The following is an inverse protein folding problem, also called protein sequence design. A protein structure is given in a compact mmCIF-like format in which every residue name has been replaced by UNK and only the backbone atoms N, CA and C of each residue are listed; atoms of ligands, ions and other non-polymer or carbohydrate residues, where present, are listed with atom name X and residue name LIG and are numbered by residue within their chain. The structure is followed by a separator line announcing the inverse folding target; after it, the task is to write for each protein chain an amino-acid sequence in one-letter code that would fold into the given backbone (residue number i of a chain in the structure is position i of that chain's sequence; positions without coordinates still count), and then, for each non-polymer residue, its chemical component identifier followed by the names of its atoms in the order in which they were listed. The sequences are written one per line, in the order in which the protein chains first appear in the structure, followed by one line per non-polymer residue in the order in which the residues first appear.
data_IF_549038029632
#
_entry.id   IF_549038029632
#
_cell.length_a   1.000
_cell.length_b   1.000
_cell.length_c   1.000
_cell.angle_alpha   90.00
_cell.angle_beta   90.00
_cell.angle_gamma   90.00
#
_symmetry.space_group_name_H-M   'P 1'
#
loop_
_entity.id
_entity.type
_entity.pdbx_description
1 polymer ?
#
# COMPACT_ATOMS: atom_id res chain seq x y z
N UNK A 1 -9.90 -12.33 12.43
CA UNK A 1 -8.31 -11.67 12.00
C UNK A 1 -8.54 -10.78 11.06
N UNK A 2 -7.52 -10.33 11.52
CA UNK A 2 -7.39 -8.57 10.34
C UNK A 2 -5.78 -8.87 9.85
N UNK A 3 -5.85 -8.79 8.47
CA UNK A 3 -4.48 -8.80 7.71
C UNK A 3 -4.38 -7.76 6.79
N UNK A 4 -3.11 -6.90 6.66
CA UNK A 4 -3.26 -6.13 5.78
C UNK A 4 -2.05 -6.74 4.08
N UNK A 5 -2.37 -6.75 3.19
CA UNK A 5 -1.95 -7.53 2.12
C UNK A 5 -1.85 -6.95 0.98
N UNK A 6 -0.96 -6.18 0.11
CA UNK A 6 0.38 -5.98 1.04
C UNK A 6 0.26 -4.99 2.17
N UNK A 7 0.97 -5.60 3.13
CA UNK A 7 1.79 -5.24 4.05
C UNK A 7 1.98 -3.40 4.51
N UNK A 8 1.51 -3.01 5.21
CA UNK A 8 1.94 -1.07 5.61
C UNK A 8 2.24 -1.03 6.61
N UNK A 9 3.80 -0.90 7.23
CA UNK A 9 4.84 -0.17 5.81
C UNK A 9 6.07 -0.94 5.48
N UNK A 10 5.83 -2.39 5.48
CA UNK A 10 6.85 -3.38 4.56
C UNK A 10 6.43 -3.45 3.15
N UNK A 11 5.30 -3.28 2.87
CA UNK A 11 5.15 -3.73 1.44
C UNK A 11 5.25 -5.42 1.30
N UNK A 12 5.49 -5.88 1.91
CA UNK A 12 5.23 -7.77 1.75
C UNK A 12 3.73 -7.90 1.15
N UNK A 13 4.18 -8.54 0.27
CA UNK A 13 3.04 -9.48 0.61
C UNK A 13 2.99 -11.09 0.54
N UNK A 14 1.93 -11.72 1.68
CA UNK A 14 1.62 -12.95 1.55
C UNK A 14 1.34 -13.62 0.26
N UNK A 15 1.30 -14.64 -0.41
CA UNK A 15 0.88 -15.57 -1.49
C UNK A 15 -0.17 -15.97 -1.07
N UNK A 16 -0.62 -16.31 -1.96
CA UNK A 16 -1.89 -16.92 -2.16
C UNK A 16 -3.38 -17.58 -1.34
N UNK A 17 -1.76 -18.94 -1.60
CA UNK A 17 -2.13 -20.01 -0.83
C UNK A 17 -1.99 -20.11 0.72
N UNK A 18 -0.97 -19.24 1.40
CA UNK A 18 -0.77 -18.65 2.59
C UNK A 18 -1.93 -18.46 3.18
N UNK A 19 -2.56 -16.75 2.60
CA UNK A 19 -3.50 -16.65 2.48
C UNK A 19 -5.08 -17.53 2.49
N UNK A 20 -5.24 -18.90 2.23
CA UNK A 20 -5.94 -19.84 2.16
C UNK A 20 -6.05 -20.44 3.21
N UNK A 21 -4.68 -20.65 3.76
CA UNK A 21 -4.83 -21.71 4.81
C UNK A 21 -5.25 -21.06 6.01
N UNK A 22 -4.74 -19.50 6.15
CA UNK A 22 -5.14 -18.83 7.06
C UNK A 22 -6.85 -18.87 7.35
N UNK A 23 -7.45 -18.67 6.53
CA UNK A 23 -9.17 -18.81 6.05
C UNK A 23 -9.54 -19.90 6.44
N UNK A 24 -9.12 -20.77 6.10
CA UNK A 24 -9.61 -22.30 6.20
C UNK A 24 -10.03 -22.71 7.29
N UNK A 25 -8.42 -21.95 8.40
CA UNK A 25 -8.44 -22.54 9.68
C UNK A 25 -8.59 -21.74 10.64
N UNK A 26 -9.43 -20.68 10.33
CA UNK A 26 -9.91 -19.49 10.93
C UNK A 26 -11.35 -19.65 11.54
N UNK A 27 -12.02 -19.46 12.87
CA UNK A 27 -13.12 -20.11 13.48
C UNK A 27 -14.06 -18.83 12.96
N UNK A 28 -13.80 -17.59 12.66
CA UNK A 28 -14.19 -16.31 12.41
C UNK A 28 -13.55 -15.48 11.16
N UNK A 29 -14.42 -14.51 10.85
CA UNK A 29 -14.08 -13.77 10.40
C UNK A 29 -12.60 -13.09 9.61
N UNK A 30 -12.31 -13.41 8.73
CA UNK A 30 -11.13 -13.11 7.84
C UNK A 30 -10.68 -11.84 7.04
N UNK A 31 -10.60 -10.34 7.94
CA UNK A 31 -10.70 -9.28 6.72
C UNK A 31 -9.09 -9.28 5.99
N UNK A 32 -8.88 -9.37 4.97
CA UNK A 32 -7.92 -9.07 4.29
C UNK A 32 -7.88 -7.57 3.69
N UNK A 33 -6.71 -6.49 4.27
CA UNK A 33 -7.26 -5.12 3.80
C UNK A 33 -5.96 -5.15 2.57
N UNK A 34 -6.70 -4.68 1.52
CA UNK A 34 -5.99 -5.03 0.29
C UNK A 34 -5.73 -3.91 -0.33
N UNK A 35 -5.52 -2.38 0.54
CA UNK A 35 -5.01 -0.88 -0.06
C UNK A 35 -4.02 -0.80 -0.84
N UNK A 36 -3.42 -2.02 -1.36
CA UNK A 36 -1.98 -2.02 -1.66
C UNK A 36 -2.12 -3.23 -2.97
N UNK A 37 -2.82 -3.83 -3.23
CA UNK A 37 -2.95 -5.25 -4.06
C UNK A 37 -2.45 -4.96 -5.24
N UNK A 38 -2.99 -3.26 -6.00
CA UNK A 38 -2.86 -3.38 -7.39
C UNK A 38 -1.78 -3.06 -8.17
N UNK A 39 -0.66 -2.91 -6.86
CA UNK A 39 0.58 -2.49 -7.57
C UNK A 39 1.75 -3.68 -7.18
N UNK A 40 0.78 -5.02 -7.79
CA UNK A 40 1.87 -6.15 -8.36
C UNK A 40 1.29 -7.62 -6.63
N UNK A 41 0.63 -7.54 -6.25
CA UNK A 41 0.08 -8.39 -5.63
C UNK A 41 -1.57 -9.31 -5.74
N UNK A 42 -0.98 -10.66 -5.48
CA UNK A 42 -2.67 -11.39 -6.00
C UNK A 42 -3.67 -11.31 -4.92
N UNK A 43 -4.80 -11.07 -5.28
CA UNK A 43 -6.38 -10.33 -4.54
C UNK A 43 -6.72 -11.65 -3.64
N UNK A 44 -6.83 -11.55 -2.95
CA UNK A 44 -7.93 -13.17 -1.91
C UNK A 44 -9.67 -12.57 -2.48
N UNK A 45 -9.75 -11.45 -3.57
CA UNK A 45 -11.13 -11.80 -3.92
C UNK A 45 -11.42 -12.89 -4.67
N UNK A 46 -10.43 -13.37 -5.18
CA UNK A 46 -10.50 -15.07 -5.82
C UNK A 46 -11.00 -16.12 -4.83
N UNK A 47 -11.07 -16.01 -3.62
CA UNK A 47 -11.17 -17.01 -2.91
C UNK A 47 -12.69 -17.34 -2.07
N UNK A 48 -13.34 -15.84 -2.50
CA UNK A 48 -14.53 -15.36 -2.18
C UNK A 48 -16.08 -16.19 -1.73
N UNK A 49 -16.06 -17.02 -3.21
CA UNK A 49 -16.98 -18.16 -3.50
C UNK A 49 -16.34 -19.30 -2.86
N UNK A 50 -15.38 -19.30 -2.35
CA UNK A 50 -14.76 -20.74 -1.39
C UNK A 50 -14.90 -20.74 0.09
N UNK A 51 -14.94 -19.26 0.67
CA UNK A 51 -15.11 -18.85 2.21
C UNK A 51 -16.00 -18.04 2.42
N UNK A 52 -16.94 -18.49 3.05
CA UNK A 52 -18.19 -17.79 3.64
C UNK A 52 -17.12 -16.69 4.73
N UNK A 53 -16.74 -16.96 5.09
CA UNK A 53 -15.90 -15.87 6.12
C UNK A 53 -14.89 -15.07 6.03
N UNK A 54 -15.01 -15.13 4.42
CA UNK A 54 -13.78 -14.08 4.07
C UNK A 54 -14.61 -13.10 3.95
N UNK A 55 -13.25 -11.92 4.31
CA UNK A 55 -13.85 -10.34 4.19
C UNK A 55 -12.51 -9.45 2.88
N UNK A 56 -13.07 -8.84 2.16
CA UNK A 56 -11.56 -8.63 1.64
C UNK A 56 -12.03 -6.86 1.12
N UNK A 57 -11.02 -6.02 1.76
CA UNK A 57 -11.25 -4.95 1.38
C UNK A 57 -10.00 -3.95 0.82
N UNK A 58 -10.87 -3.03 -0.15
CA UNK A 58 -9.87 -2.19 -0.70
C UNK A 58 -10.50 -0.76 -1.40
N UNK A 59 -9.53 -0.18 -1.52
CA UNK A 59 -9.91 1.91 -1.19
C UNK A 59 -9.49 2.36 -2.76
N UNK A 60 -10.06 3.25 -3.30
CA UNK A 60 -9.83 4.24 -4.38
C UNK A 60 -8.92 5.25 -3.75
N UNK A 61 -8.53 5.20 -2.58
CA UNK A 61 -7.24 6.18 -2.06
C UNK A 61 -6.13 5.96 -2.07
N UNK A 62 -5.43 4.62 -2.81
CA UNK A 62 -3.75 4.68 -3.39
C UNK A 62 -3.78 4.37 -5.17
N UNK A 63 -4.36 3.69 -5.72
CA UNK A 63 -4.09 3.51 -6.52
C UNK A 63 -4.91 3.85 -7.77
N UNK A 64 -6.42 4.58 -7.28
CA UNK A 64 -7.24 5.19 -7.99
C UNK A 64 -7.24 6.64 -7.57
N UNK A 65 -5.67 7.26 -6.69
CA UNK A 65 -5.56 8.42 -6.60
C UNK A 65 -6.50 9.69 -5.85
N UNK A 66 -7.39 9.07 -5.41
CA UNK A 66 -8.88 9.78 -4.38
C UNK A 66 -8.86 9.47 -3.39
N UNK A 67 -7.60 9.91 -2.70
CA UNK A 67 -7.42 10.23 -0.91
C UNK A 67 -8.51 10.45 -0.40
N UNK A 68 -8.90 12.03 -1.00
CA UNK A 68 -9.29 12.66 -0.21
C UNK A 68 -10.83 12.79 -0.65
N UNK A 69 -11.38 11.40 -1.30
CA UNK A 69 -13.16 11.03 -1.73
C UNK A 69 -13.41 10.92 -0.57
N UNK A 70 -12.43 9.79 -0.02
CA UNK A 70 -12.93 8.79 1.20
C UNK A 70 -13.73 7.46 0.82
N UNK A 71 -13.38 6.64 -0.56
CA UNK A 71 -14.00 5.82 -0.95
C UNK A 71 -13.41 4.29 -0.84
N UNK A 72 -14.07 3.75 -0.58
CA UNK A 72 -13.59 2.09 0.04
C UNK A 72 -14.88 1.40 -0.12
N UNK A 73 -14.49 -0.14 -0.43
CA UNK A 73 -15.51 -1.02 -1.01
C UNK A 73 -14.84 -2.55 -0.46
N UNK A 74 -15.86 -3.25 -0.04
CA UNK A 74 -15.70 -4.75 0.47
C UNK A 74 -16.16 -5.68 -0.47
N UNK A 75 -15.51 -6.82 -0.87
CA UNK A 75 -15.82 -7.96 -1.07
C UNK A 75 -16.55 -9.34 -0.37
N UNK A 76 -17.43 -9.67 -0.28
CA UNK A 76 -17.35 -10.84 0.83
C UNK A 76 -19.21 -11.88 0.17
N UNK A 77 -19.15 -12.93 1.19
CA UNK A 77 -20.62 -13.56 0.72
C UNK A 77 -21.65 -12.47 1.31
N UNK A 78 -22.64 -12.91 0.66
CA UNK A 78 -24.06 -11.77 0.98
C UNK A 78 -24.47 -12.02 2.27
N UNK A 79 -24.48 -12.79 3.39
CA UNK A 79 -24.67 -12.83 4.36
C UNK A 79 -23.43 -12.46 4.93
N UNK A 80 -22.21 -11.79 5.39
CA UNK A 80 -21.83 -10.81 5.67
C UNK A 80 -21.92 -9.36 5.76
N UNK A 81 -21.93 -9.06 4.05
CA UNK A 81 -22.06 -8.05 3.61
C UNK A 81 -24.06 -7.32 3.75
N UNK A 82 -24.60 -8.19 3.99
CA UNK A 82 -25.83 -8.07 4.26
C UNK A 82 -25.86 -7.38 6.44
N UNK A 83 -24.74 -8.02 7.21
CA UNK A 83 -24.09 -7.70 8.56
C UNK A 83 -23.63 -6.34 8.53
N UNK A 84 -22.36 -6.22 7.72
CA UNK A 84 -21.52 -4.69 7.22
C UNK A 84 -22.83 -3.85 6.96
N UNK A 85 -24.03 -3.71 5.98
CA UNK A 85 -25.24 -3.11 5.92
C UNK A 85 -25.72 -2.29 7.19
N UNK A 86 -26.44 -3.49 8.04
CA UNK A 86 -27.28 -3.45 9.21
C UNK A 86 -26.20 -2.26 10.40
N UNK A 87 -25.13 -2.79 10.05
CA UNK A 87 -23.78 -1.42 11.42
C UNK A 87 -24.40 -0.57 10.21
N UNK A 88 -23.53 -0.08 9.09
CA UNK A 88 -23.47 0.73 8.44
C UNK A 88 -25.21 1.79 8.53
N UNK A 89 -26.05 1.01 8.49
CA UNK A 89 -27.56 1.78 8.78
C UNK A 89 -27.59 2.21 10.25
N UNK A 90 -27.13 1.45 11.18
CA UNK A 90 -27.22 1.98 12.59
C UNK A 90 -26.14 3.08 12.94
N UNK A 91 -25.18 2.87 12.16
CA UNK A 91 -23.80 4.04 12.71
C UNK A 91 -23.97 5.22 11.95
N UNK A 92 -23.63 4.95 10.42
CA UNK A 92 -23.43 6.24 9.27
C UNK A 92 -23.99 5.64 8.21
N UNK A 93 -25.57 6.10 7.89
CA UNK A 93 -25.51 5.33 6.61
C UNK A 93 -25.81 6.55 5.21
N UNK A 94 -25.16 7.88 5.74
CA UNK A 94 -25.08 8.91 4.73
C UNK A 94 -23.35 9.05 4.14
N UNK A 95 -23.25 7.87 4.51
CA UNK A 95 -21.53 8.02 4.80
C UNK A 95 -20.44 8.42 3.23
N UNK A 96 -21.02 8.28 2.06
CA UNK A 96 -20.66 8.59 0.76
C UNK A 96 -21.70 9.86 0.42
N UNK A 97 -20.96 10.79 -0.32
CA UNK A 97 -22.04 11.63 -0.72
C UNK A 97 -22.14 11.30 -2.38
N UNK A 98 -22.84 12.09 -3.03
CA UNK A 98 -23.21 12.34 -4.40
C UNK A 98 -22.08 12.70 -5.50
N UNK A 99 -20.93 13.13 -5.11
CA UNK A 99 -19.82 13.61 -5.61
C UNK A 99 -18.89 12.63 -5.86
N UNK A 100 -18.65 12.03 -4.31
CA UNK A 100 -18.03 10.88 -4.80
C UNK A 100 -17.83 9.45 -4.94
N UNK A 101 -19.57 9.59 -5.25
CA UNK A 101 -20.23 8.40 -5.50
C UNK A 101 -19.87 8.23 -7.03
N UNK A 102 -20.35 9.43 -8.14
CA UNK A 102 -20.12 9.71 -9.31
C UNK A 102 -19.03 9.67 -9.97
N UNK A 103 -17.73 10.30 -8.94
CA UNK A 103 -16.42 10.17 -9.55
C UNK A 103 -15.46 8.85 -8.73
N UNK A 104 -15.97 8.04 -8.30
CA UNK A 104 -16.38 6.42 -7.99
C UNK A 104 -16.43 5.51 -9.18
N UNK A 105 -17.77 5.91 -9.93
CA UNK A 105 -18.57 5.18 -10.93
C UNK A 105 -17.03 5.54 -12.10
N UNK A 106 -17.00 7.12 -12.43
CA UNK A 106 -16.21 7.52 -13.52
C UNK A 106 -15.19 6.97 -13.59
N UNK A 107 -14.12 6.84 -12.40
CA UNK A 107 -12.81 5.95 -11.98
C UNK A 107 -13.00 4.28 -11.92
N UNK A 108 -14.11 3.93 -12.00
CA UNK A 108 -14.25 2.23 -12.23
C UNK A 108 -14.12 2.44 -14.51
N UNK A 109 -14.96 3.06 -14.62
CA UNK A 109 -15.20 3.15 -16.21
C UNK A 109 -13.40 3.09 -16.47
N UNK A 110 -12.76 4.25 -16.11
CA UNK A 110 -11.09 4.47 -17.21
C UNK A 110 -10.40 3.23 -16.44
N UNK A 111 -10.78 1.90 -16.92
CA UNK A 111 -9.73 0.92 -16.44
C UNK A 111 -8.30 1.11 -16.61
N UNK A 112 -8.22 0.92 -18.35
CA UNK A 112 -6.71 1.55 -19.07
C UNK A 112 -6.09 2.80 -18.59
N UNK A 113 -6.41 4.05 -18.16
CA UNK A 113 -5.87 5.07 -17.42
C UNK A 113 -5.30 3.98 -15.69
N UNK A 114 -6.77 3.23 -14.94
CA UNK A 114 -5.94 2.66 -13.64
C UNK A 114 -4.68 1.77 -14.51
N UNK A 115 -4.43 0.50 -15.34
CA UNK A 115 -4.08 -0.16 -15.20
C UNK A 115 -2.53 0.44 -15.52
N UNK A 116 -2.56 1.41 -16.61
CA UNK A 116 -1.09 2.34 -16.96
C UNK A 116 -0.79 2.97 -15.68
N UNK A 117 -1.63 3.39 -14.77
CA UNK A 117 -0.40 4.08 -14.00
C UNK A 117 -0.10 3.38 -12.77
N UNK A 118 -1.01 2.10 -12.47
CA UNK A 118 -0.59 1.22 -11.32
C UNK A 118 0.92 0.24 -11.89
N UNK A 119 0.64 0.11 -13.62
CA UNK A 119 2.26 -0.67 -14.55
C UNK A 119 3.19 0.82 -13.89
N UNK A 120 3.10 1.76 -14.51
CA UNK A 120 4.55 2.61 -14.00
C UNK A 120 5.11 3.14 -13.15
N UNK A 121 3.70 2.70 -11.76
CA UNK A 121 5.14 3.10 -10.23
C UNK A 121 5.19 1.54 -10.04
N UNK A 122 4.91 0.48 -10.02
CA UNK A 122 5.43 -0.75 -10.20
C UNK A 122 6.58 -0.62 -10.95
N UNK A 123 6.88 -0.24 -12.21
CA UNK A 123 8.27 -0.48 -13.02
C UNK A 123 9.43 0.58 -11.72
N UNK A 124 8.59 1.95 -11.84
CA UNK A 124 9.19 2.98 -11.40
C UNK A 124 9.78 2.35 -9.89
N UNK A 125 9.27 1.91 -8.84
CA UNK A 125 9.68 0.90 -7.86
C UNK A 125 10.53 0.19 -8.14
N UNK A 126 10.59 -0.92 -8.94
CA UNK A 126 11.43 -1.77 -9.21
C UNK A 126 12.81 -0.98 -9.66
N UNK A 127 12.72 -0.10 -10.67
CA UNK A 127 14.23 0.63 -10.91
C UNK A 127 14.73 1.00 -10.24
N UNK A 128 13.80 2.08 -9.28
CA UNK A 128 14.63 2.91 -7.57
C UNK A 128 15.05 1.64 -6.62
N UNK A 129 14.25 0.72 -6.04
CA UNK A 129 14.77 -0.23 -5.46
C UNK A 129 16.27 -0.86 -6.02
N UNK A 130 16.64 -1.10 -7.57
CA UNK A 130 17.60 -1.60 -8.08
C UNK A 130 18.49 -0.47 -7.72
N UNK A 131 18.28 1.12 -7.96
CA UNK A 131 19.46 2.05 -7.63
C UNK A 131 19.80 2.40 -5.78
N UNK A 132 18.79 2.16 -5.33
CA UNK A 132 19.35 1.95 -3.75
C UNK A 132 20.15 0.83 -3.36
N UNK A 133 19.86 -0.02 -4.16
CA UNK A 133 20.40 -1.38 -3.77
C UNK A 133 22.16 -1.38 -4.00
N UNK A 134 22.50 -0.16 -5.22
CA UNK A 134 23.60 0.41 -5.29
C UNK A 134 24.06 1.10 -4.43
N UNK A 135 23.12 1.66 -4.15
CA UNK A 135 23.76 3.17 -2.51
C UNK A 135 23.86 2.15 -1.29
N UNK A 136 23.82 0.77 -1.17
CA UNK A 136 24.18 -0.02 -0.20
C UNK A 136 22.45 0.10 0.88
N UNK A 137 21.49 0.17 0.25
CA UNK A 137 20.42 0.14 0.88
C UNK A 137 19.98 -1.33 1.30
N UNK A 138 19.23 -1.96 2.03
CA UNK A 138 18.65 -3.31 2.44
C UNK A 138 17.39 -2.47 2.33
N UNK A 139 16.39 -3.39 1.54
CA UNK A 139 14.75 -3.19 1.30
C UNK A 139 14.21 -4.49 1.35
N UNK A 140 12.97 -4.48 1.88
CA UNK A 140 12.05 -5.28 1.47
C UNK A 140 11.59 -5.58 0.32
N UNK A 141 10.87 -6.64 0.13
CA UNK A 141 10.06 -7.22 -1.25
C UNK A 141 8.80 -6.43 -1.59
N UNK A 142 9.14 -5.42 -2.02
CA UNK A 142 7.89 -5.12 -1.88
C UNK A 142 6.77 -5.00 -2.91
N UNK A 143 5.37 -5.01 -2.95
CA UNK A 143 4.39 -5.31 -3.80
C UNK A 143 3.24 -3.59 -3.74
N UNK A 144 3.65 -3.09 -2.77
CA UNK A 144 2.68 -1.79 -2.73
C UNK A 144 3.28 -0.59 -3.97
N UNK A 145 3.29 0.61 -3.40
CA UNK A 145 3.47 1.76 -3.81
C UNK A 145 4.23 2.67 -3.09
N UNK A 146 5.17 1.67 -2.04
CA UNK A 146 6.33 2.20 -1.73
C UNK A 146 7.14 1.31 -1.78
N UNK A 147 8.62 2.14 -0.80
CA UNK A 147 9.88 1.35 -0.83
C UNK A 147 9.71 1.04 0.96
N UNK A 148 10.59 0.24 1.62
CA UNK A 148 10.53 0.13 2.66
C UNK A 148 12.27 -0.31 2.97
N UNK A 149 13.11 1.15 3.06
CA UNK A 149 14.36 0.80 2.99
C UNK A 149 15.08 1.34 4.18
N UNK A 150 16.35 1.06 4.38
CA UNK A 150 17.16 1.09 5.37
C UNK A 150 18.64 1.04 4.87
N UNK A 151 19.43 2.09 5.70
CA UNK A 151 20.79 1.98 4.86
C UNK A 151 21.99 1.60 5.91
N UNK A 152 23.10 1.02 5.76
CA UNK A 152 24.08 0.52 6.72
C UNK A 152 25.14 1.84 6.90
N UNK A 153 25.17 2.56 6.12
CA UNK A 153 25.94 4.00 6.42
C UNK A 153 24.97 5.22 7.48
N UNK A 154 23.72 5.41 7.19
CA UNK A 154 23.48 6.41 8.23
C UNK A 154 21.77 5.57 8.59
N UNK A 155 21.76 6.06 9.83
CA UNK A 155 20.05 5.78 11.07
C UNK A 155 19.00 6.12 10.10
N UNK A 156 18.32 5.40 10.47
CA UNK A 156 16.81 5.70 9.68
C UNK A 156 16.58 7.19 10.05
N UNK A 157 16.69 7.40 11.55
CA UNK A 157 16.40 8.95 11.64
C UNK A 157 16.73 10.13 11.07
N UNK A 158 18.20 9.88 10.88
CA UNK A 158 19.19 10.72 10.99
C UNK A 158 19.05 11.51 9.09
N UNK A 159 19.11 10.19 8.73
CA UNK A 159 18.47 9.54 6.84
C UNK A 159 17.03 10.52 6.98
N UNK A 160 16.19 10.42 7.27
CA UNK A 160 15.13 11.00 7.49
C UNK A 160 14.97 12.83 7.35
N UNK A 161 15.35 12.95 8.92
CA UNK A 161 15.90 14.18 8.62
C UNK A 161 16.34 15.08 7.88
N UNK A 162 17.65 14.63 7.29
CA UNK A 162 18.13 14.92 5.84
C UNK A 162 17.75 14.92 4.89
N UNK A 163 17.16 14.21 4.35
CA UNK A 163 15.98 14.25 3.59
C UNK A 163 15.14 15.66 3.38
N UNK A 164 14.11 15.43 4.93
CA UNK A 164 13.29 16.54 5.00
C UNK A 164 13.89 17.93 5.10
N UNK A 165 15.24 17.98 5.56
CA UNK A 165 16.14 19.70 5.23
C UNK A 165 16.03 19.86 3.60
N UNK A 166 16.41 18.71 2.89
CA UNK A 166 16.65 18.78 1.45
C UNK A 166 15.05 19.30 0.91
N UNK A 167 14.09 19.23 1.42
CA UNK A 167 13.21 19.23 0.75
C UNK A 167 12.36 18.02 0.23
N UNK A 168 12.99 16.66 0.54
CA UNK A 168 12.53 15.41 0.49
C UNK A 168 11.51 14.64 1.25
N UNK A 169 10.45 14.33 1.37
CA UNK A 169 9.44 13.90 2.32
C UNK A 169 9.46 12.40 2.27
N UNK A 170 10.20 11.66 3.22
CA UNK A 170 9.37 10.03 3.27
C UNK A 170 8.68 10.13 4.90
N UNK A 171 8.78 9.03 4.75
CA UNK A 171 8.07 8.29 6.33
C UNK A 171 8.95 7.50 6.98
N UNK A 172 9.41 8.09 8.31
CA UNK A 172 10.33 7.38 9.43
C UNK A 172 9.05 6.98 10.60
N UNK A 173 9.24 6.05 11.09
CA UNK A 173 8.67 4.86 12.43
C UNK A 173 9.96 5.46 13.34
N UNK A 174 9.28 5.22 14.84
CA UNK A 174 9.75 5.17 16.02
C UNK A 174 10.09 3.79 16.55
N UNK A 175 9.07 2.75 15.83
CA UNK A 175 8.95 1.46 16.81
C UNK A 175 10.59 1.09 16.22
N UNK A 176 10.79 0.37 17.48
CA UNK A 176 12.40 -0.34 17.66
C UNK A 176 12.67 -1.64 16.44
N UNK A 177 11.20 -2.31 16.52
CA UNK A 177 11.90 -3.17 15.12
C UNK A 177 12.34 -2.56 13.53
N UNK A 178 11.48 -1.13 13.21
CA UNK A 178 11.84 -0.88 12.00
C UNK A 178 12.10 0.90 12.06
N UNK A 179 12.86 1.45 13.20
CA UNK A 179 13.39 2.54 13.42
C UNK A 179 14.51 2.78 12.41
N UNK A 180 15.08 1.54 12.17
CA UNK A 180 16.04 1.57 10.90
C UNK A 180 15.61 2.31 9.61
N UNK A 181 14.28 2.14 9.53
CA UNK A 181 13.52 2.00 8.13
C UNK A 181 13.35 3.49 7.69
N UNK A 182 13.13 3.70 6.59
CA UNK A 182 12.00 4.50 6.21
C UNK A 182 10.93 3.97 4.64
N UNK A 183 10.22 4.49 4.66
CA UNK A 183 9.02 4.05 3.57
C UNK A 183 8.94 5.42 2.51
N UNK A 184 9.89 4.83 1.16
CA UNK A 184 9.48 5.61 0.34
C UNK A 184 8.31 5.53 -0.54
N UNK A 185 7.69 6.94 -0.90
CA UNK A 185 6.56 6.50 -1.76
C UNK A 185 7.20 6.68 -2.74
N UNK A 186 6.97 5.61 -4.26
CA UNK A 186 7.20 5.80 -5.40
C UNK A 186 6.21 7.12 -6.19
N UNK A 187 6.63 8.15 -6.23
CA UNK A 187 6.19 9.20 -7.33
C UNK A 187 6.55 9.19 -8.56
N UNK A 188 6.35 10.01 -9.29
CA UNK A 188 7.00 10.11 -11.13
C UNK A 188 7.93 9.91 -11.08
N UNK A 189 8.73 9.78 -12.00
CA UNK A 189 10.11 9.14 -12.56
C UNK A 189 11.00 10.56 -11.92
N UNK A 190 10.65 11.60 -12.53
CA UNK A 190 11.44 12.83 -12.21
C UNK A 190 11.49 13.11 -10.20
N UNK A 191 10.35 12.76 -9.30
CA UNK A 191 10.53 12.84 -8.49
C UNK A 191 11.51 11.78 -7.62
N UNK A 192 11.62 10.78 -8.21
CA UNK A 192 12.61 9.55 -7.69
C UNK A 192 14.10 9.92 -8.25
N UNK A 193 13.68 10.70 -9.22
CA UNK A 193 15.54 11.04 -9.63
C UNK A 193 15.88 11.93 -8.66
N UNK A 194 15.26 12.86 -8.22
CA UNK A 194 15.02 14.04 -7.41
C UNK A 194 15.79 13.48 -6.32
N UNK A 195 14.72 12.41 -5.83
CA UNK A 195 15.12 11.57 -4.51
C UNK A 195 16.66 10.93 -4.28
N UNK A 196 16.51 10.08 -5.36
CA UNK A 196 18.20 9.54 -5.41
C UNK A 196 19.28 10.45 -5.61
N UNK A 197 19.14 11.62 -6.34
CA UNK A 197 20.33 12.88 -6.44
C UNK A 197 20.72 13.41 -4.57
N UNK A 198 19.13 13.36 -4.38
CA UNK A 198 19.60 13.92 -2.60
C UNK A 198 19.77 12.98 -1.90
N UNK A 199 19.63 11.79 -2.12
CA UNK A 199 20.37 10.21 -1.49
C UNK A 199 21.90 10.43 -1.45
N UNK A 200 21.91 11.18 -2.69
CA UNK A 200 23.11 10.75 -3.20
C UNK A 200 24.20 11.67 -2.45
N UNK A 201 23.89 13.24 -2.58
CA UNK A 201 24.61 14.12 -1.53
C UNK A 201 24.33 13.33 -0.02
N UNK A 202 23.30 12.96 0.77
CA UNK A 202 23.54 12.88 1.55
C UNK A 202 24.78 11.89 2.04
N UNK A 203 25.01 10.69 1.22
CA UNK A 203 25.54 9.66 1.31
C UNK A 203 27.10 10.12 0.91
N UNK A 204 27.67 11.18 0.83
CA UNK A 204 28.57 12.05 0.29
C UNK A 204 28.76 12.62 1.68
N UNK A 205 28.51 13.43 2.18
CA UNK A 205 28.45 13.95 3.25
C UNK A 205 28.76 12.98 4.97
N UNK A 206 28.37 11.85 4.99
CA UNK A 206 28.68 10.89 5.78
C UNK A 206 30.17 10.10 5.59
N UNK A 207 31.21 10.37 4.51
CA UNK A 207 32.72 10.38 4.01
C UNK A 207 33.04 10.73 5.36
#
# INVERSE_FOLDING_TARGET
TVIANPNAPTGIALPLDVIEKIIASSRGVVLIDEAYVDFGAESAVRLIDKYDNLLVVQTFSKSRSMAGARLGYAFAAPALIADLEKIKYATNPYNVNRLTQAAGNAALDEAAYFSENCRKIAETRDDVKVELQKRGFTLTDSKANFLFAKSDRIDGKSFYLALKEKGVLVRHFDGERIREYNRITIGSRGDMETFLAVTDEILEEQK
#
